data_IF_685319644433
#
_entry.id   IF_685319644433
#
_cell.length_a   1.000
_cell.length_b   1.000
_cell.length_c   1.000
_cell.angle_alpha   90.00
_cell.angle_beta   90.00
_cell.angle_gamma   90.00
#
_symmetry.space_group_name_H-M   'P 1'
#
loop_
_entity.id
_entity.type
_entity.pdbx_description
1 polymer ?
#
# COMPACT_ATOMS: atom_id res chain seq x y z
N UNK A 1 -4.73 9.61 -7.34
CA UNK A 1 -5.81 8.51 -6.89
C UNK A 1 -5.58 8.06 -5.38
N UNK A 2 -4.83 7.33 -5.39
CA UNK A 2 -3.47 7.27 -4.35
C UNK A 2 -3.11 8.07 -2.99
N UNK A 3 -2.69 9.66 -3.82
CA UNK A 3 -3.05 10.88 -2.03
C UNK A 3 -4.33 11.15 -2.12
N UNK A 4 -5.08 10.32 -2.44
CA UNK A 4 -6.80 10.91 -1.73
C UNK A 4 -6.99 9.83 -0.95
N UNK A 5 -6.60 8.77 -0.85
CA UNK A 5 -6.90 7.62 -0.07
C UNK A 5 -6.11 7.53 1.02
N UNK A 6 -4.99 8.78 1.04
CA UNK A 6 -3.87 8.53 1.35
C UNK A 6 -4.30 9.62 2.52
N UNK A 7 -5.21 11.07 2.42
CA UNK A 7 -5.84 11.93 3.17
C UNK A 7 -6.68 11.25 3.98
N UNK A 8 -7.28 10.07 3.42
CA UNK A 8 -8.86 9.92 4.29
C UNK A 8 -8.11 8.84 5.33
N UNK A 9 -6.66 8.68 5.74
CA UNK A 9 -6.26 8.08 7.11
C UNK A 9 -6.00 8.63 8.11
N UNK A 10 -6.70 7.25 9.13
CA UNK A 10 -6.66 8.20 10.66
C UNK A 10 -5.23 8.54 11.33
N UNK A 11 -4.42 8.63 10.24
CA UNK A 11 -2.67 9.50 10.79
C UNK A 11 -2.26 9.81 9.81
N UNK A 12 -1.55 11.41 9.64
CA UNK A 12 -0.82 11.94 8.57
C UNK A 12 0.46 10.75 8.26
N UNK A 13 -0.16 10.02 6.79
CA UNK A 13 1.09 9.42 6.65
C UNK A 13 2.31 10.69 6.41
N UNK A 14 3.60 10.15 7.03
CA UNK A 14 4.96 11.17 7.02
C UNK A 14 5.35 10.65 5.10
N UNK A 15 6.02 11.44 4.72
CA UNK A 15 6.75 11.16 3.31
C UNK A 15 7.36 10.09 3.22
N UNK A 16 7.55 9.51 4.13
CA UNK A 16 8.60 8.39 4.09
C UNK A 16 7.65 6.69 4.65
N UNK A 17 6.54 7.07 5.10
CA UNK A 17 5.25 5.53 4.91
C UNK A 17 4.76 6.23 3.53
N UNK A 18 4.39 7.37 3.23
CA UNK A 18 4.06 7.29 1.49
C UNK A 18 4.87 6.31 0.62
N UNK A 19 6.40 6.82 0.54
CA UNK A 19 7.36 6.57 -0.30
C UNK A 19 7.44 4.71 0.37
N UNK A 20 7.29 4.18 1.27
CA UNK A 20 7.09 2.82 1.43
C UNK A 20 6.03 2.00 0.91
N UNK A 21 4.75 3.01 1.31
CA UNK A 21 3.48 1.89 0.68
C UNK A 21 3.64 2.17 -0.93
N UNK A 22 4.24 3.03 -1.52
CA UNK A 22 4.35 3.44 -3.09
C UNK A 22 5.35 2.14 -3.70
N UNK A 23 6.84 1.98 -2.90
CA UNK A 23 7.61 0.63 -2.76
C UNK A 23 6.55 -0.90 -2.99
N UNK A 24 6.25 -0.91 -1.85
CA UNK A 24 5.23 -2.10 -2.09
C UNK A 24 4.54 -2.41 -3.20
N UNK A 25 3.87 -1.32 -3.07
CA UNK A 25 2.66 -1.24 -4.31
C UNK A 25 3.21 -1.34 -5.92
N UNK A 26 4.08 -0.64 -6.73
CA UNK A 26 5.05 -0.95 -6.87
C UNK A 26 5.50 -2.35 -7.94
N UNK A 27 6.28 -2.65 -6.76
CA UNK A 27 6.58 -4.23 -6.44
C UNK A 27 5.79 -5.43 -6.92
N UNK A 28 4.63 -5.01 -6.45
CA UNK A 28 3.73 -6.13 -6.16
C UNK A 28 2.52 -6.30 -7.94
N UNK A 29 2.36 -4.30 -8.06
CA UNK A 29 1.89 -4.77 -9.42
C UNK A 29 2.75 -5.01 -10.56
N UNK A 30 4.54 -4.88 -10.16
CA UNK A 30 5.23 -5.37 -11.04
C UNK A 30 5.41 -6.89 -11.43
N UNK A 31 5.05 -7.67 -10.27
CA UNK A 31 4.93 -9.07 -10.44
C UNK A 31 3.66 -9.54 -11.07
N UNK A 32 2.90 -9.01 -10.88
CA UNK A 32 1.69 -9.32 -11.95
C UNK A 32 0.92 -8.24 -12.97
N UNK A 33 0.24 -8.58 -13.86
CA UNK A 33 0.07 -7.51 -14.66
C UNK A 33 -1.39 -7.84 -13.86
N UNK A 34 -2.43 -6.46 -12.92
CA UNK A 34 -3.17 -5.87 -12.29
C UNK A 34 -3.95 -5.16 -13.57
N UNK A 35 -5.45 -5.53 -13.09
CA UNK A 35 -6.60 -4.47 -13.37
C UNK A 35 -6.58 -3.29 -12.80
N UNK A 36 -7.16 -1.82 -13.08
CA UNK A 36 -7.25 -1.03 -12.22
C UNK A 36 -7.68 -1.14 -11.18
N UNK A 37 -8.92 -1.72 -11.00
CA UNK A 37 -9.26 -2.12 -9.89
C UNK A 37 -8.73 -2.69 -8.79
N UNK A 38 -7.87 -3.64 -8.79
CA UNK A 38 -6.72 -4.56 -8.37
C UNK A 38 -6.00 -3.59 -7.72
N UNK A 39 -5.47 -2.71 -8.54
CA UNK A 39 -4.59 -1.86 -7.95
C UNK A 39 -5.42 -0.94 -6.94
N UNK A 40 -6.76 -0.57 -7.05
CA UNK A 40 -7.26 0.22 -6.17
C UNK A 40 -7.07 -0.48 -5.00
N UNK A 41 -7.90 -1.63 -5.14
CA UNK A 41 -7.93 -2.71 -3.66
C UNK A 41 -6.61 -2.54 -3.29
N UNK A 42 -5.48 -3.23 -4.04
CA UNK A 42 -4.55 -3.09 -3.79
C UNK A 42 -3.52 -2.16 -2.79
N UNK A 43 -4.03 -0.74 -3.41
CA UNK A 43 -3.39 0.32 -2.60
C UNK A 43 -4.33 0.86 -1.38
N UNK A 44 -5.85 0.19 -1.01
CA UNK A 44 -6.72 0.44 0.43
C UNK A 44 -5.74 -0.31 1.32
N UNK A 45 -5.85 -2.07 0.58
CA UNK A 45 -5.44 -3.14 1.65
C UNK A 45 -3.86 -2.57 2.20
N UNK A 46 -2.77 -2.16 1.42
CA UNK A 46 -1.51 -1.64 1.93
C UNK A 46 -1.73 -0.72 2.99
N UNK A 47 -2.52 0.69 2.83
CA UNK A 47 -2.73 1.29 3.96
C UNK A 47 -3.39 0.81 4.64
N UNK A 48 -4.18 0.39 5.03
CA UNK A 48 -5.26 -0.86 5.95
C UNK A 48 -4.13 -1.37 7.07
N UNK A 49 -3.37 -2.43 6.53
CA UNK A 49 -2.25 -2.59 7.03
C UNK A 49 -1.16 -1.63 7.54
N UNK A 50 -0.87 -0.59 6.87
CA UNK A 50 -0.21 0.15 7.54
C UNK A 50 -0.40 1.03 8.56
N UNK A 51 -2.02 1.14 9.04
CA UNK A 51 -2.36 1.92 9.80
C UNK A 51 -2.66 0.81 11.03
N UNK A 52 -3.05 -0.64 10.88
CA UNK A 52 -2.94 -1.69 11.80
C UNK A 52 -1.76 -1.45 12.34
N UNK A 53 -0.48 -1.62 11.87
CA UNK A 53 0.50 -1.43 12.10
C UNK A 53 1.78 -1.86 11.65
N UNK A 54 1.44 -2.49 10.76
CA UNK A 54 2.33 -3.07 9.56
C UNK A 54 3.67 -1.95 9.24
N UNK A 55 4.88 -1.70 9.54
CA UNK A 55 5.34 -0.62 9.07
C UNK A 55 6.42 -1.03 8.25
N UNK A 56 6.68 -2.38 7.83
CA UNK A 56 7.93 -3.34 7.73
C UNK A 56 7.10 -3.99 5.85
N UNK A 57 8.06 -3.37 4.95
CA UNK A 57 8.03 -3.72 3.83
C UNK A 57 7.70 -5.14 3.25
N UNK A 58 8.71 -5.62 4.16
CA UNK A 58 8.56 -7.23 3.60
C UNK A 58 7.66 -7.88 4.19
N UNK A 59 7.27 -7.81 5.40
CA UNK A 59 5.81 -7.81 6.26
C UNK A 59 4.15 -7.73 5.14
N UNK A 60 4.27 -6.50 4.87
CA UNK A 60 3.44 -5.77 3.78
C UNK A 60 3.05 -6.84 2.37
N UNK A 61 4.93 -6.58 2.05
CA UNK A 61 4.61 -7.80 0.36
C UNK A 61 4.20 -8.86 1.15
N UNK A 62 4.63 -9.55 1.91
CA UNK A 62 4.20 -10.94 1.98
C UNK A 62 2.97 -11.62 2.56
N UNK A 63 2.26 -10.39 3.56
CA UNK A 63 0.94 -10.34 3.62
C UNK A 63 -0.14 -10.26 2.69
N UNK A 64 0.07 -9.72 1.67
CA UNK A 64 -0.50 -9.55 0.09
C UNK A 64 -0.13 -10.21 -0.90
N UNK A 65 0.76 -11.62 -1.05
CA UNK A 65 1.15 -12.27 -1.98
C UNK A 65 0.71 -13.79 -1.41
N UNK A 66 0.06 -13.85 -0.03
CA UNK A 66 0.13 -15.00 0.87
C UNK A 66 -1.64 -15.03 0.12
#
# INVERSE_FOLDING_TARGET
MIRSLIAATKAPLQDDDVALCERVFHRLTGQRPMSNGEREQLASTILHFYQDGVRDEQSLTRLLMD
#
